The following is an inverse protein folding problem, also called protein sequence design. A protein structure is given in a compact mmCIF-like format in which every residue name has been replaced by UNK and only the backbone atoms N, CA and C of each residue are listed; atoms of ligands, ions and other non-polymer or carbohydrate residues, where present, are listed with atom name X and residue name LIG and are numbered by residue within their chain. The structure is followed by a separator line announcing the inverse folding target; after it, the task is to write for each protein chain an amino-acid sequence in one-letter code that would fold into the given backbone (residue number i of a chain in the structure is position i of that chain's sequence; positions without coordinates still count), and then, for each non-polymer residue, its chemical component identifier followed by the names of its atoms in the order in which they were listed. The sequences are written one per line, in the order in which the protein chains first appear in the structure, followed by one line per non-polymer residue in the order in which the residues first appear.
data_IF_590832697012
#
_entry.id   IF_590832697012
#
_cell.length_a   1.000
_cell.length_b   1.000
_cell.length_c   1.000
_cell.angle_alpha   90.00
_cell.angle_beta   90.00
_cell.angle_gamma   90.00
#
_symmetry.space_group_name_H-M   'P 1'
#
loop_
_entity.id
_entity.type
_entity.pdbx_description
1 polymer ?
#
# COMPACT_ATOMS: atom_id res chain seq x y z
N UNK A 1 9.46 -45.52 20.81
CA UNK A 1 10.40 -44.82 19.85
C UNK A 1 10.25 -43.32 19.55
N UNK A 2 11.08 -42.67 19.12
CA UNK A 2 11.18 -41.33 19.26
C UNK A 2 10.88 -40.53 17.92
N UNK A 3 10.11 -39.79 17.66
CA UNK A 3 9.55 -39.17 16.42
C UNK A 3 10.02 -37.28 17.14
N UNK A 4 11.19 -37.13 17.26
CA UNK A 4 11.75 -35.54 17.22
C UNK A 4 12.23 -35.53 15.61
N UNK A 5 11.86 -34.69 15.09
CA UNK A 5 12.32 -34.25 13.98
C UNK A 5 11.64 -33.64 13.33
N UNK A 6 10.67 -32.85 14.03
CA UNK A 6 10.20 -31.19 12.97
C UNK A 6 11.71 -30.70 13.57
N UNK A 7 12.82 -30.25 12.34
CA UNK A 7 13.35 -29.21 12.48
C UNK A 7 12.76 -27.77 12.39
N UNK A 8 13.38 -26.97 13.47
CA UNK A 8 13.19 -25.86 13.53
C UNK A 8 13.45 -25.42 12.05
N UNK A 9 12.89 -24.55 11.58
CA UNK A 9 13.17 -24.17 10.32
C UNK A 9 13.69 -22.50 10.44
N UNK A 10 15.24 -22.50 10.91
CA UNK A 10 15.70 -21.30 11.37
C UNK A 10 15.63 -20.19 10.21
N UNK A 11 14.45 -19.46 10.38
CA UNK A 11 14.47 -17.78 9.05
C UNK A 11 15.94 -17.30 9.14
N UNK A 12 16.94 -17.36 10.04
CA UNK A 12 17.73 -17.26 10.02
C UNK A 12 19.32 -17.76 9.04
N UNK A 13 19.11 -18.96 8.78
CA UNK A 13 19.89 -20.01 8.45
C UNK A 13 20.53 -19.68 7.01
N UNK A 14 21.44 -20.75 5.86
CA UNK A 14 21.82 -20.21 4.71
C UNK A 14 20.82 -20.08 3.82
N UNK A 15 21.21 -19.48 2.49
CA UNK A 15 19.99 -19.70 1.67
C UNK A 15 19.34 -20.59 1.26
N UNK A 16 19.70 -22.07 0.73
CA UNK A 16 18.77 -22.94 0.47
C UNK A 16 17.82 -23.11 2.28
N UNK A 17 18.07 -22.89 3.31
CA UNK A 17 17.24 -23.12 4.43
C UNK A 17 16.12 -21.61 4.04
N UNK A 18 16.59 -20.51 3.76
CA UNK A 18 15.69 -19.34 3.68
C UNK A 18 14.90 -19.87 2.29
N UNK A 19 15.20 -20.62 0.87
CA UNK A 19 14.04 -21.07 0.34
C UNK A 19 13.11 -22.32 0.85
N UNK A 20 14.13 -22.98 1.35
CA UNK A 20 13.12 -24.23 1.97
C UNK A 20 11.72 -23.42 3.37
N UNK A 21 12.29 -22.35 4.00
CA UNK A 21 11.19 -21.58 4.69
C UNK A 21 10.40 -21.36 3.54
N UNK A 22 10.97 -20.26 2.60
CA UNK A 22 9.77 -19.64 2.11
C UNK A 22 8.74 -20.50 0.64
N UNK A 23 9.11 -22.05 0.55
CA UNK A 23 8.36 -23.07 0.07
C UNK A 23 7.72 -23.31 1.24
N UNK A 24 7.32 -23.69 2.38
CA UNK A 24 6.47 -24.23 3.32
C UNK A 24 5.87 -22.89 3.95
N UNK A 25 6.55 -21.64 4.13
CA UNK A 25 5.22 -20.89 4.41
C UNK A 25 4.49 -20.08 3.39
N UNK A 26 4.16 -20.68 2.22
CA UNK A 26 3.40 -21.03 0.95
C UNK A 26 2.33 -22.17 1.00
N UNK A 27 2.75 -23.12 2.09
CA UNK A 27 1.71 -24.33 2.48
C UNK A 27 2.03 -25.37 1.24
N UNK A 28 3.44 -25.23 0.66
CA UNK A 28 3.72 -26.11 -0.61
C UNK A 28 4.76 -27.11 0.20
N UNK A 29 4.69 -28.39 -0.67
CA UNK A 29 5.42 -29.22 -0.72
C UNK A 29 6.86 -29.12 -1.37
N UNK A 30 8.40 -29.26 -1.09
CA UNK A 30 9.44 -29.00 -1.93
C UNK A 30 9.27 -30.08 -3.09
N UNK A 31 8.36 -31.26 -3.27
CA UNK A 31 8.46 -31.71 -4.82
C UNK A 31 6.90 -30.85 -5.23
N UNK A 32 6.21 -30.29 -4.97
CA UNK A 32 5.40 -29.33 -5.62
C UNK A 32 6.04 -28.47 -6.33
N UNK A 33 6.89 -27.23 -5.44
CA UNK A 33 7.70 -26.44 -5.59
C UNK A 33 8.90 -26.44 -7.01
N UNK A 34 9.30 -27.62 -6.67
CA UNK A 34 10.12 -28.19 -7.96
C UNK A 34 9.88 -28.45 -9.61
N UNK A 35 8.61 -29.08 -8.94
CA UNK A 35 7.61 -29.29 -10.38
C UNK A 35 7.16 -27.61 -11.15
N UNK A 36 6.49 -27.17 -10.05
CA UNK A 36 6.31 -25.59 -10.95
C UNK A 36 7.50 -25.05 -11.46
N UNK A 37 8.34 -24.96 -11.17
CA UNK A 37 9.95 -24.44 -12.00
C UNK A 37 10.80 -25.28 -12.92
N UNK A 38 10.19 -26.02 -13.06
CA UNK A 38 10.78 -27.26 -13.95
C UNK A 38 12.17 -27.78 -13.59
N UNK A 39 12.78 -28.00 -12.14
CA UNK A 39 13.18 -29.04 -11.56
C UNK A 39 13.09 -30.49 -11.06
N UNK A 40 14.01 -30.97 -10.88
CA UNK A 40 14.23 -32.37 -10.24
C UNK A 40 14.09 -31.61 -8.92
N UNK A 41 13.57 -32.82 -8.09
CA UNK A 41 13.43 -32.91 -6.76
C UNK A 41 14.50 -33.19 -5.56
N UNK A 42 15.22 -33.97 -6.33
CA UNK A 42 16.66 -34.04 -5.59
C UNK A 42 17.41 -33.18 -6.23
N UNK A 43 17.63 -32.18 -7.08
CA UNK A 43 18.10 -31.27 -7.52
C UNK A 43 18.21 -30.18 -6.82
N UNK A 44 16.95 -29.65 -6.42
CA UNK A 44 16.40 -28.97 -5.37
C UNK A 44 16.72 -29.37 -3.76
N UNK A 45 16.65 -30.77 -3.27
CA UNK A 45 17.33 -30.84 -2.42
C UNK A 45 18.72 -30.42 -2.15
N UNK A 46 19.44 -30.55 -2.92
CA UNK A 46 20.88 -30.73 -3.25
C UNK A 46 21.07 -29.18 -2.99
N UNK A 47 20.63 -28.30 -3.41
CA UNK A 47 20.44 -26.75 -2.88
C UNK A 47 19.99 -26.51 -1.51
N UNK A 48 18.95 -26.98 -1.12
CA UNK A 48 18.36 -26.47 0.38
C UNK A 48 19.29 -27.39 1.18
N UNK A 49 20.52 -28.26 1.03
CA UNK A 49 21.10 -28.80 1.91
C UNK A 49 22.79 -28.37 1.90
N UNK A 50 22.82 -27.11 0.69
CA UNK A 50 23.94 -26.38 0.37
C UNK A 50 24.62 -26.79 -0.86
N UNK A 51 24.89 -28.52 -0.75
CA UNK A 51 25.71 -28.79 -1.79
C UNK A 51 25.65 -28.17 -3.17
N UNK A 52 24.75 -27.50 -3.95
CA UNK A 52 24.68 -26.68 -5.19
C UNK A 52 24.20 -24.99 -4.23
N UNK A 53 24.97 -24.08 -4.92
CA UNK A 53 24.87 -22.74 -5.04
C UNK A 53 23.75 -22.61 -5.74
N UNK A 54 22.23 -21.49 -4.91
CA UNK A 54 21.51 -21.17 -4.77
C UNK A 54 21.59 -19.82 -5.82
N UNK A 55 20.59 -19.70 -7.34
CA UNK A 55 21.05 -19.44 -7.86
C UNK A 55 19.96 -18.01 -7.93
N UNK A 56 20.47 -16.65 -8.34
CA UNK A 56 19.51 -15.53 -8.42
C UNK A 56 18.19 -15.83 -9.41
N UNK A 57 18.55 -16.44 -10.32
CA UNK A 57 16.91 -17.01 -11.29
C UNK A 57 16.10 -17.55 -10.39
N UNK A 58 16.90 -18.62 -9.22
CA UNK A 58 15.49 -19.24 -8.52
C UNK A 58 15.26 -18.88 -7.17
N UNK A 59 16.04 -17.46 -6.69
CA UNK A 59 15.44 -16.34 -5.97
C UNK A 59 14.11 -16.13 -6.27
N UNK A 60 14.43 -15.52 -7.73
CA UNK A 60 13.52 -14.26 -8.53
C UNK A 60 12.33 -15.66 -8.43
N UNK A 61 12.53 -16.70 -9.02
CA UNK A 61 11.25 -17.73 -9.52
C UNK A 61 10.41 -18.36 -8.22
N UNK A 62 11.13 -18.17 -6.79
CA UNK A 62 10.42 -18.25 -5.42
C UNK A 62 9.91 -17.38 -5.24
N UNK A 63 10.61 -16.10 -5.28
CA UNK A 63 9.63 -14.76 -4.81
C UNK A 63 8.58 -14.70 -5.51
N UNK A 64 8.25 -15.02 -6.72
CA UNK A 64 7.00 -14.84 -7.63
C UNK A 64 6.10 -16.07 -7.18
N UNK A 65 6.52 -16.83 -6.84
CA UNK A 65 5.57 -18.31 -6.90
C UNK A 65 5.27 -17.94 -4.63
N UNK A 66 6.03 -17.78 -4.42
CA UNK A 66 5.95 -17.39 -2.53
C UNK A 66 5.13 -16.24 -2.30
N UNK A 67 5.91 -15.47 -2.52
CA UNK A 67 5.97 -13.69 -1.74
C UNK A 67 6.92 -13.77 -1.28
N UNK A 68 8.11 -14.26 -0.98
CA UNK A 68 9.41 -14.05 0.25
C UNK A 68 10.46 -13.66 -1.07
N UNK A 69 10.87 -12.54 -0.57
CA UNK A 69 11.94 -11.66 -1.18
C UNK A 69 12.81 -12.24 -1.66
N UNK A 70 13.29 -12.19 -3.03
CA UNK A 70 14.67 -12.79 -3.63
C UNK A 70 15.92 -12.29 -2.85
N UNK A 71 16.12 -11.11 -2.35
CA UNK A 71 17.02 -10.85 -1.90
C UNK A 71 17.12 -11.31 -0.35
N UNK A 72 16.23 -11.34 0.46
CA UNK A 72 15.70 -11.97 1.82
C UNK A 72 16.68 -13.38 1.38
N UNK A 73 15.70 -14.42 0.17
CA UNK A 73 16.46 -15.30 0.48
C UNK A 73 17.97 -15.61 0.15
N UNK A 74 18.20 -14.56 -0.93
CA UNK A 74 19.99 -14.56 -1.04
C UNK A 74 21.05 -14.28 0.21
N UNK A 75 21.02 -13.09 0.71
CA UNK A 75 21.57 -11.92 1.33
C UNK A 75 20.66 -11.72 3.02
N UNK A 76 19.76 -12.15 3.19
CA UNK A 76 18.88 -11.90 4.43
C UNK A 76 18.56 -10.48 4.49
N UNK A 77 18.25 -9.66 3.29
CA UNK A 77 18.02 -8.14 3.19
C UNK A 77 16.68 -8.22 3.29
N UNK A 78 16.26 -7.46 4.73
CA UNK A 78 14.61 -7.23 5.11
C UNK A 78 14.28 -6.07 4.15
N UNK A 79 12.61 -5.79 3.70
CA UNK A 79 11.94 -6.90 4.42
C UNK A 79 11.56 -8.48 3.95
N UNK A 80 11.23 -9.60 4.22
CA UNK A 80 11.11 -10.78 4.29
C UNK A 80 9.92 -11.34 2.79
N UNK A 81 8.72 -10.42 3.07
CA UNK A 81 7.84 -10.50 2.07
C UNK A 81 7.68 -9.63 1.03
N UNK A 82 7.41 -9.32 0.17
CA UNK A 82 6.91 -8.53 -1.29
C UNK A 82 5.37 -8.37 -0.34
N UNK A 83 5.55 -7.32 0.11
CA UNK A 83 4.17 -6.01 -0.05
C UNK A 83 3.33 -6.51 -1.21
N UNK A 84 2.08 -8.05 -1.11
CA UNK A 84 1.68 -8.07 -2.54
C UNK A 84 1.02 -6.88 -3.04
N UNK A 85 0.64 -6.15 -2.34
CA UNK A 85 -0.03 -4.76 -2.48
C UNK A 85 1.02 -3.57 -3.32
N UNK A 86 2.02 -3.62 -3.05
CA UNK A 86 3.14 -2.80 -3.83
C UNK A 86 3.93 -3.12 -5.40
N UNK A 87 2.91 -4.09 -5.99
CA UNK A 87 2.95 -4.26 -7.20
C UNK A 87 1.74 -4.21 -8.12
N UNK A 88 0.82 -3.65 -6.98
CA UNK A 88 -0.22 -3.11 -7.55
C UNK A 88 -0.10 -1.54 -7.70
N UNK A 89 -0.69 -1.60 -8.75
CA UNK A 89 -0.65 0.56 -9.07
C UNK A 89 -1.50 0.89 -8.15
N UNK A 90 -0.88 2.60 -7.79
CA UNK A 90 -1.27 2.68 -6.38
C UNK A 90 -3.26 3.31 -6.87
N UNK A 91 -3.65 3.38 -8.25
CA UNK A 91 -5.13 3.58 -7.98
C UNK A 91 -5.59 2.28 -8.11
N UNK A 92 -5.52 1.01 -8.60
CA UNK A 92 -5.70 -0.10 -8.41
C UNK A 92 -6.18 -0.75 -7.14
N UNK A 93 -4.95 -0.48 -6.05
CA UNK A 93 -4.90 -0.65 -4.42
C UNK A 93 -6.01 -0.14 -4.00
N UNK A 94 -6.00 2.01 -4.53
CA UNK A 94 -7.33 2.22 -3.90
C UNK A 94 -8.45 1.53 -3.56
N UNK A 95 -8.67 1.60 -5.22
CA UNK A 95 -10.23 0.63 -5.69
C UNK A 95 -10.69 -0.56 -4.81
N UNK A 96 -9.42 -1.30 -4.39
CA UNK A 96 -9.62 -2.88 -3.98
C UNK A 96 -9.99 -2.37 -2.84
N UNK A 97 -9.09 -1.04 -1.68
CA UNK A 97 -9.47 -0.96 -0.53
C UNK A 97 -11.25 -0.24 -0.32
N UNK A 98 -12.07 0.07 -1.44
CA UNK A 98 -12.98 0.28 -1.56
C UNK A 98 -13.87 -0.34 -2.22
N UNK A 99 -13.64 -1.81 -2.55
CA UNK A 99 -14.68 -2.47 -3.25
C UNK A 99 -15.50 -3.06 -2.43
N UNK A 100 -16.65 -2.74 -1.96
CA UNK A 100 -17.61 -3.38 -1.39
C UNK A 100 -19.14 -3.33 -2.32
N UNK A 101 -19.55 -4.38 -2.68
CA UNK A 101 -20.99 -4.66 -4.11
C UNK A 101 -21.39 -3.77 -4.04
N UNK A 102 -22.36 -2.97 -2.77
CA UNK A 102 -23.07 -1.87 -2.96
C UNK A 102 -21.95 -0.23 -2.90
N UNK A 103 -23.00 0.53 -4.11
CA UNK A 103 -22.84 2.08 -4.22
C UNK A 103 -21.54 2.84 -4.93
N UNK A 104 -21.26 3.08 -5.60
CA UNK A 104 -20.94 4.16 -7.68
C UNK A 104 -20.62 5.71 -6.64
N UNK A 105 -19.10 5.89 -5.99
CA UNK A 105 -18.39 7.02 -5.95
C UNK A 105 -17.19 6.89 -4.92
N UNK A 106 -15.83 6.51 -5.72
CA UNK A 106 -14.33 6.57 -4.39
C UNK A 106 -14.38 7.80 -4.29
N UNK A 107 -14.32 9.16 -4.63
CA UNK A 107 -14.11 10.56 -4.19
C UNK A 107 -15.26 10.10 -2.55
N UNK A 108 -16.39 10.09 -2.45
CA UNK A 108 -17.58 10.16 -1.42
C UNK A 108 -16.62 9.30 -0.40
N UNK A 109 -16.18 8.23 -1.07
CA UNK A 109 -15.50 7.52 0.29
C UNK A 109 -14.17 7.39 0.93
N UNK A 110 -13.49 8.59 -0.05
CA UNK A 110 -12.59 9.21 0.42
C UNK A 110 -12.80 10.47 1.28
N UNK A 111 -13.52 11.11 1.11
CA UNK A 111 -14.39 12.05 1.76
C UNK A 111 -14.71 11.67 3.32
N UNK A 112 -15.75 9.93 3.02
CA UNK A 112 -15.85 9.77 4.40
C UNK A 112 -15.01 9.13 4.92
N UNK A 113 -13.47 8.80 4.86
CA UNK A 113 -13.14 8.58 5.40
C UNK A 113 -11.99 9.74 6.18
N UNK A 114 -12.02 10.67 5.97
CA UNK A 114 -11.71 11.76 6.11
C UNK A 114 -12.49 12.03 7.28
N UNK A 115 -13.74 12.02 6.79
CA UNK A 115 -14.81 12.21 7.72
C UNK A 115 -15.17 12.14 9.14
N UNK A 116 -14.59 10.05 9.07
CA UNK A 116 -14.63 9.42 10.34
C UNK A 116 -13.89 9.42 10.68
N UNK A 117 -12.98 10.02 10.67
CA UNK A 117 -10.75 10.30 11.00
C UNK A 117 -11.50 11.73 12.21
N UNK A 118 -12.36 13.09 11.57
CA UNK A 118 -12.42 14.45 12.03
C UNK A 118 -13.86 14.03 12.95
N UNK A 119 -14.49 13.27 12.77
CA UNK A 119 -15.87 12.92 13.79
C UNK A 119 -15.55 13.02 15.05
N UNK A 120 -15.10 12.25 15.66
CA UNK A 120 -14.61 12.57 17.22
C UNK A 120 -14.01 14.29 17.51
N UNK A 121 -13.28 15.00 16.81
CA UNK A 121 -13.15 16.43 17.66
C UNK A 121 -14.36 17.10 17.05
N UNK A 122 -15.51 17.08 15.89
CA UNK A 122 -16.04 17.84 15.48
C UNK A 122 -17.23 17.83 16.34
N UNK A 123 -17.83 16.33 16.64
CA UNK A 123 -18.91 16.32 17.47
C UNK A 123 -18.42 15.69 18.57
N UNK A 124 -17.04 16.03 19.03
CA UNK A 124 -17.13 15.71 20.50
C UNK A 124 -17.81 16.51 21.75
N UNK A 125 -18.52 15.78 22.79
CA UNK A 125 -19.39 16.28 24.09
C UNK A 125 -18.37 16.77 24.93
N UNK A 126 -17.27 16.58 24.95
CA UNK A 126 -16.20 16.41 25.92
C UNK A 126 -15.14 17.67 25.13
N UNK A 127 -15.40 19.18 25.60
CA UNK A 127 -14.72 20.65 25.20
C UNK A 127 -12.78 20.56 25.36
N UNK A 128 -12.49 19.35 25.98
CA UNK A 128 -11.25 19.17 25.74
C UNK A 128 -10.58 18.17 24.47
N UNK A 129 -11.47 17.37 23.90
CA UNK A 129 -11.25 17.10 23.47
C UNK A 129 -11.73 17.27 21.46
N UNK A 130 -12.64 18.37 21.47
CA UNK A 130 -13.12 19.10 20.66
C UNK A 130 -12.20 20.00 20.04
N UNK A 131 -12.39 20.29 18.76
CA UNK A 131 -11.89 21.41 18.11
C UNK A 131 -12.78 22.92 18.43
N UNK A 132 -11.46 23.83 18.52
CA UNK A 132 -12.01 24.97 18.19
C UNK A 132 -12.95 25.55 16.65
N UNK A 133 -13.65 26.67 17.10
CA UNK A 133 -14.74 27.06 16.04
C UNK A 133 -13.91 27.37 15.13
N UNK A 134 -12.43 27.93 15.10
CA UNK A 134 -11.71 28.26 13.70
C UNK A 134 -11.03 26.98 13.11
N UNK A 135 -10.60 26.00 13.82
CA UNK A 135 -10.67 24.65 13.40
C UNK A 135 -11.66 23.95 12.95
N UNK A 136 -12.85 24.07 13.19
CA UNK A 136 -13.87 23.71 12.59
C UNK A 136 -14.25 24.63 11.17
N UNK A 137 -14.22 25.65 10.94
CA UNK A 137 -14.45 26.39 9.83
C UNK A 137 -13.01 26.05 9.12
N UNK A 138 -11.94 26.03 9.37
CA UNK A 138 -10.77 25.79 8.42
C UNK A 138 -11.02 24.33 8.02
N UNK A 139 -11.24 23.07 8.63
CA UNK A 139 -11.76 21.73 8.10
C UNK A 139 -12.44 22.16 7.29
N UNK A 140 -14.31 22.89 7.40
CA UNK A 140 -15.01 23.18 6.08
C UNK A 140 -14.29 23.50 4.70
N UNK A 141 -13.36 24.78 5.36
CA UNK A 141 -13.28 25.86 3.78
C UNK A 141 -12.33 24.67 3.00
N UNK A 142 -11.47 23.46 3.81
CA UNK A 142 -10.28 22.92 3.00
C UNK A 142 -11.15 21.72 2.28
N UNK A 143 -12.22 21.09 2.95
CA UNK A 143 -13.17 20.29 2.56
C UNK A 143 -13.88 20.89 1.16
N UNK A 144 -14.09 21.94 1.20
CA UNK A 144 -15.06 22.63 0.11
C UNK A 144 -14.41 23.01 -1.07
N UNK A 145 -12.52 23.47 -0.82
CA UNK A 145 -11.70 23.45 -1.90
C UNK A 145 -11.35 22.54 -2.48
N UNK A 146 -11.34 21.25 -1.30
CA UNK A 146 -11.18 20.28 -2.62
C UNK A 146 -12.23 19.71 -3.37
N UNK A 147 -13.48 19.69 -3.29
CA UNK A 147 -14.45 19.29 -3.78
C UNK A 147 -14.41 19.94 -5.06
N UNK A 148 -14.70 21.61 -4.94
CA UNK A 148 -14.28 22.38 -6.58
C UNK A 148 -13.16 21.94 -6.99
N UNK A 149 -12.04 21.66 -6.55
CA UNK A 149 -10.62 21.38 -7.71
C UNK A 149 -11.24 19.93 -8.05
N UNK A 150 -11.43 18.92 -7.44
CA UNK A 150 -12.20 17.61 -7.80
C UNK A 150 -13.75 17.53 -8.83
N UNK A 151 -14.43 18.81 -8.60
CA UNK A 151 -15.55 19.04 -9.43
C UNK A 151 -14.68 19.60 -10.96
N UNK A 152 -13.57 20.77 -10.87
CA UNK A 152 -13.33 21.07 -11.56
C UNK A 152 -12.84 19.97 -13.01
N UNK A 153 -11.93 18.94 -12.06
CA UNK A 153 -11.45 17.33 -13.29
C UNK A 153 -12.61 17.11 -14.30
N UNK A 154 -13.52 16.99 -13.04
CA UNK A 154 -14.43 16.05 -13.02
C UNK A 154 -15.65 16.58 -14.48
N UNK A 155 -15.39 17.78 -14.89
CA UNK A 155 -15.90 18.56 -15.89
C UNK A 155 -15.08 18.65 -16.93
N UNK A 156 -13.96 18.43 -16.90
CA UNK A 156 -13.07 18.09 -18.30
C UNK A 156 -13.52 16.97 -18.98
N UNK A 157 -13.20 17.04 -20.50
CA UNK A 157 -13.16 16.30 -21.03
C UNK A 157 -12.76 14.72 -20.85
N UNK A 158 -13.05 13.55 -20.73
CA UNK A 158 -12.73 12.49 -20.05
C UNK A 158 -11.31 12.25 -20.31
N UNK A 159 -10.31 12.18 -21.22
CA UNK A 159 -9.30 12.11 -21.91
C UNK A 159 -8.29 12.84 -21.13
N UNK A 160 -8.56 13.99 -20.92
CA UNK A 160 -7.89 15.30 -19.92
C UNK A 160 -8.43 14.92 -18.34
N UNK A 161 -9.59 14.72 -17.95
CA UNK A 161 -9.90 14.85 -16.68
C UNK A 161 -9.48 13.81 -15.89
N UNK A 162 -9.82 12.29 -16.32
CA UNK A 162 -9.18 11.07 -15.61
C UNK A 162 -7.92 11.07 -14.78
N UNK A 163 -7.08 11.33 -15.91
CA UNK A 163 -5.71 11.50 -14.69
C UNK A 163 -5.40 12.35 -13.75
N UNK A 164 -5.99 13.62 -13.76
CA UNK A 164 -5.65 14.30 -12.62
C UNK A 164 -6.96 14.18 -11.60
N UNK A 165 -7.55 13.73 -12.08
CA UNK A 165 -9.38 13.25 -10.67
C UNK A 165 -8.83 12.42 -10.45
N UNK A 166 -8.18 11.32 -10.60
CA UNK A 166 -7.35 9.42 -10.12
C UNK A 166 -6.06 10.13 -9.69
N UNK A 167 -5.14 10.85 -9.76
CA UNK A 167 -4.03 11.36 -9.19
C UNK A 167 -4.58 12.12 -7.84
N UNK A 168 -5.13 13.18 -7.59
CA UNK A 168 -5.92 14.20 -7.00
C UNK A 168 -6.43 12.68 -5.75
N UNK A 169 -7.10 11.82 -5.84
CA UNK A 169 -7.72 11.28 -4.93
C UNK A 169 -6.94 10.15 -3.87
N UNK A 170 -5.96 9.63 -5.06
CA UNK A 170 -4.49 9.24 -4.38
C UNK A 170 -3.59 10.02 -3.22
N UNK A 171 -3.71 10.91 -3.94
CA UNK A 171 -3.03 12.20 -2.98
C UNK A 171 -4.34 12.55 -1.41
N UNK A 172 -5.03 12.71 -1.93
CA UNK A 172 -6.09 12.82 -0.90
C UNK A 172 -6.13 11.69 0.65
N UNK A 173 -6.14 10.72 -0.59
CA UNK A 173 -6.34 9.60 0.59
C UNK A 173 -5.19 9.26 1.54
N UNK A 174 -3.84 10.17 0.56
CA UNK A 174 -3.12 9.92 1.97
C UNK A 174 -2.31 8.91 2.42
N UNK A 175 -2.37 7.53 1.52
CA UNK A 175 -1.96 6.33 2.12
C UNK A 175 -0.95 5.81 1.13
N UNK A 176 -0.44 6.66 0.44
CA UNK A 176 0.60 6.55 -0.95
C UNK A 176 1.76 7.46 -0.75
N UNK A 177 2.88 6.43 -0.70
CA UNK A 177 4.71 7.56 -0.49
C UNK A 177 4.60 8.52 -1.84
N UNK A 178 5.41 9.46 -1.97
CA UNK A 178 5.89 10.45 -2.82
C UNK A 178 5.98 9.80 -4.28
N UNK A 179 6.54 8.65 -3.76
CA UNK A 179 7.34 7.50 -4.93
C UNK A 179 6.35 6.67 -5.47
N UNK A 180 5.50 5.54 -4.68
CA UNK A 180 4.30 5.35 -5.22
C UNK A 180 3.43 6.18 -6.20
N UNK A 181 3.27 7.45 -5.49
CA UNK A 181 2.42 8.75 -6.38
C UNK A 181 2.76 8.35 -7.57
N UNK A 182 4.36 9.01 -7.52
CA UNK A 182 4.71 9.73 -9.35
C UNK A 182 5.28 8.25 -9.82
N UNK A 183 5.37 7.24 -9.52
CA UNK A 183 4.97 5.73 -10.31
C UNK A 183 4.49 5.92 -10.81
N UNK A 184 2.64 5.74 -10.52
CA UNK A 184 1.39 5.34 -10.82
C UNK A 184 0.99 5.56 -11.87
N UNK A 185 0.23 4.55 -12.77
CA UNK A 185 -0.49 5.40 -14.46
C UNK A 185 -1.49 6.69 -14.27
N UNK A 186 -1.80 6.84 -13.09
CA UNK A 186 -2.80 8.12 -12.78
C UNK A 186 -1.95 9.29 -12.83
N UNK A 187 -0.65 9.06 -12.47
CA UNK A 187 0.04 10.28 -12.70
C UNK A 187 0.81 10.47 -14.20
N UNK A 188 1.27 9.20 -14.98
CA UNK A 188 1.42 9.12 -16.17
C UNK A 188 0.17 9.69 -16.86
N UNK A 189 -0.58 9.90 -16.94
CA UNK A 189 -1.74 10.27 -17.52
C UNK A 189 -2.61 11.52 -17.14
N UNK A 190 -1.57 12.19 -16.20
CA UNK A 190 -1.89 13.11 -15.93
C UNK A 190 -1.32 14.79 -16.55
N UNK A 191 -1.80 15.33 -17.13
CA UNK A 191 -1.05 16.32 -17.87
C UNK A 191 -0.90 17.63 -16.67
N UNK A 192 1.21 18.13 -17.17
CA UNK A 192 1.62 18.83 -16.20
C UNK A 192 0.51 20.24 -15.93
N UNK A 193 -0.27 20.87 -17.11
CA UNK A 193 -1.01 21.93 -16.61
C UNK A 193 -1.45 21.61 -15.60
N UNK A 194 -1.98 20.95 -15.18
CA UNK A 194 -2.99 20.38 -13.58
C UNK A 194 -1.74 20.21 -12.55
N UNK A 195 -0.74 20.77 -12.49
CA UNK A 195 0.29 20.26 -11.52
C UNK A 195 0.06 21.22 -9.85
N UNK A 196 -0.59 21.98 -10.67
CA UNK A 196 -0.71 23.39 -9.58
C UNK A 196 -1.65 23.21 -8.38
N UNK A 197 -3.39 22.35 -9.39
CA UNK A 197 -4.10 21.97 -8.76
C UNK A 197 -4.20 20.90 -7.74
N UNK A 198 -2.75 19.74 -8.33
CA UNK A 198 -2.63 18.44 -7.44
C UNK A 198 -1.89 18.89 -6.32
N UNK A 199 -0.93 19.88 -6.67
CA UNK A 199 0.00 20.62 -5.42
C UNK A 199 -0.91 20.87 -4.46
N UNK A 200 -1.91 21.75 -5.14
CA UNK A 200 -3.14 22.48 -3.73
C UNK A 200 -3.75 21.31 -2.91
N UNK A 201 -4.12 20.52 -3.93
CA UNK A 201 -4.91 18.91 -2.94
C UNK A 201 -3.57 17.93 -2.18
N UNK A 202 -1.69 18.09 -2.02
CA UNK A 202 -1.22 17.99 -1.72
C UNK A 202 -1.38 18.68 0.23
N UNK A 203 -1.19 20.12 -0.29
CA UNK A 203 -1.21 21.08 0.67
C UNK A 203 -2.69 20.91 1.72
N UNK A 204 -3.60 20.57 1.21
CA UNK A 204 -5.41 20.47 1.84
C UNK A 204 -5.00 19.29 2.33
N UNK A 205 -4.43 17.85 2.26
CA UNK A 205 -4.50 16.70 2.58
C UNK A 205 -3.54 17.07 3.68
N UNK A 206 -2.21 17.93 3.40
CA UNK A 206 -1.26 18.11 4.73
C UNK A 206 -1.37 18.82 6.15
N UNK A 207 -2.69 19.94 5.62
CA UNK A 207 -3.63 21.03 6.83
C UNK A 207 -4.48 19.75 7.35
N UNK A 208 -5.06 19.16 6.57
CA UNK A 208 -6.23 18.00 7.08
C UNK A 208 -5.73 17.31 8.18
N UNK A 209 -4.39 16.97 7.82
CA UNK A 209 -3.40 15.64 8.72
C UNK A 209 -3.27 16.48 10.34
N UNK A 210 -2.26 17.71 10.01
CA UNK A 210 -2.21 18.51 11.54
C UNK A 210 -3.62 18.91 11.76
N UNK A 211 -4.69 19.64 11.08
CA UNK A 211 -5.61 19.34 12.23
C UNK A 211 -6.27 18.44 12.77
N UNK A 212 -5.99 17.10 12.45
CA UNK A 212 -6.27 15.63 12.86
C UNK A 212 -5.25 14.99 14.33
N UNK A 213 -4.12 15.72 14.03
CA UNK A 213 -2.69 15.48 14.94
C UNK A 213 -2.95 16.21 15.75
N UNK A 214 -3.11 17.52 15.60
CA UNK A 214 -3.11 18.53 16.47
C UNK A 214 -4.14 19.46 16.76
N UNK A 215 -5.10 18.28 17.68
CA UNK A 215 -6.27 19.26 18.10
C UNK A 215 -5.99 19.91 19.02
N UNK A 216 -6.27 21.43 18.65
CA UNK A 216 -6.52 22.08 19.89
C UNK A 216 -7.57 22.92 20.63
N UNK A 217 -7.52 21.69 22.36
CA UNK A 217 -8.43 21.90 22.68
C UNK A 217 -9.08 23.11 22.68
N UNK A 218 -10.71 23.41 22.89
CA UNK A 218 -11.81 24.59 23.53
C UNK A 218 -10.57 24.67 24.68
N UNK A 219 -9.89 25.71 24.72
CA UNK A 219 -9.18 26.58 26.21
C UNK A 219 -8.25 27.15 25.65
N UNK A 220 -9.14 28.24 25.10
CA UNK A 220 -8.68 30.00 25.26
C UNK A 220 -9.95 30.26 24.71
#
# INVERSE_FOLDING_TARGET
MSRKNASSIDETGAPGQRLLYAIRGSEMTQRKFAGLIGMSPNGLNSIVKGKKRLSRILALATEQITGVRAEWILNKEFPLALEPISKIDPWDRMVLEFYRPDDNNLFERVIAGIEQRTSPFRNSIDPEGAWSKEQNDQYQALIREAKELFYFFNHLDADEGQGPFRYGLMILHGRFTKEELGNSEAAANTDPRFMENLERISVIRDELQDLINNPNPKGD
#
